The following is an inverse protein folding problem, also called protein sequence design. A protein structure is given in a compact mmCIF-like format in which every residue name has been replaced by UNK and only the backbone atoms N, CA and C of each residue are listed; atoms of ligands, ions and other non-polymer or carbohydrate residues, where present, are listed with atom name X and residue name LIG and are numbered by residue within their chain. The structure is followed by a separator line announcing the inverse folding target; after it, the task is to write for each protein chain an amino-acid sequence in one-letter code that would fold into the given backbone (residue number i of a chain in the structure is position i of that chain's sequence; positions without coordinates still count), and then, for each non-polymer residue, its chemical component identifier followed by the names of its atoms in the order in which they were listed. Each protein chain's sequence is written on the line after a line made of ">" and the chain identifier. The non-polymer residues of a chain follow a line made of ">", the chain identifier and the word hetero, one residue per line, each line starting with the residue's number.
data_IF_116926305555
#
_entry.id   IF_116926305555
#
_cell.length_a   1.000
_cell.length_b   1.000
_cell.length_c   1.000
_cell.angle_alpha   90.00
_cell.angle_beta   90.00
_cell.angle_gamma   90.00
#
_symmetry.space_group_name_H-M   'P 1'
#
loop_
_entity.id
_entity.type
_entity.pdbx_description
1 polymer ?
#
# COMPACT_ATOMS: atom_id res chain seq x y z
N UNK A 1 1.75 -14.18 -9.63
CA UNK A 1 2.45 -13.43 -8.65
C UNK A 1 2.34 -11.99 -9.09
N UNK A 2 1.75 -11.19 -9.74
CA UNK A 2 1.47 -9.54 -9.99
C UNK A 2 0.33 -9.35 -9.26
N UNK A 3 -0.88 -10.15 -8.94
CA UNK A 3 -2.04 -10.49 -8.23
C UNK A 3 -1.83 -10.34 -6.71
N UNK A 4 -0.69 -10.97 -6.20
CA UNK A 4 -0.52 -11.22 -4.84
C UNK A 4 0.41 -10.04 -4.16
N UNK A 5 0.84 -9.36 -4.88
CA UNK A 5 1.61 -8.12 -5.00
C UNK A 5 0.68 -6.92 -4.85
N UNK A 6 -0.56 -6.84 -5.38
CA UNK A 6 -1.25 -5.85 -4.95
C UNK A 6 -2.19 -6.07 -4.27
N UNK A 7 -2.64 -7.14 -3.76
CA UNK A 7 -3.76 -7.32 -2.58
C UNK A 7 -2.62 -7.03 -1.25
N UNK A 8 -1.46 -7.69 -1.36
CA UNK A 8 -0.63 -7.15 0.15
C UNK A 8 -0.20 -5.90 0.00
N UNK A 9 0.16 -4.96 -0.60
CA UNK A 9 0.43 -3.74 -0.81
C UNK A 9 -0.67 -2.59 -0.34
N UNK A 10 -1.90 -2.82 -0.98
CA UNK A 10 -3.26 -2.38 -0.54
C UNK A 10 -3.35 -2.47 0.99
N UNK A 11 -3.24 -3.66 1.45
CA UNK A 11 -3.39 -4.15 2.70
C UNK A 11 -2.57 -3.77 3.88
N UNK A 12 -0.97 -3.73 3.42
CA UNK A 12 -0.54 -2.42 4.42
C UNK A 12 -0.67 -1.37 4.17
N UNK A 13 -0.73 -0.55 3.14
CA UNK A 13 -1.53 0.77 3.10
C UNK A 13 -2.23 0.99 4.01
N UNK A 14 -3.55 -0.27 3.98
CA UNK A 14 -4.52 -0.29 5.12
C UNK A 14 -4.33 0.09 6.56
N UNK A 15 -3.61 -1.26 6.83
CA UNK A 15 -2.95 -0.73 8.58
C UNK A 15 -2.45 0.16 8.51
N UNK A 16 -1.53 0.78 7.82
CA UNK A 16 -0.89 1.85 7.76
C UNK A 16 -1.84 3.43 8.38
N UNK A 17 -2.73 3.73 7.60
CA UNK A 17 -4.13 4.39 7.57
C UNK A 17 -4.79 4.27 8.89
N UNK A 18 -4.57 3.40 9.12
CA UNK A 18 -5.92 2.90 10.38
C UNK A 18 -4.78 3.40 11.58
N UNK A 19 -3.37 3.06 11.05
CA UNK A 19 -2.55 3.18 12.44
C UNK A 19 -2.30 4.48 12.63
N UNK A 20 -2.32 5.34 11.21
CA UNK A 20 -2.59 6.88 11.14
C UNK A 20 -3.47 7.58 12.03
N UNK A 21 -4.27 7.04 11.64
CA UNK A 21 -5.90 7.91 12.26
C UNK A 21 -5.83 7.37 13.96
N UNK A 22 -5.44 6.13 13.99
CA UNK A 22 -5.36 6.20 15.59
C UNK A 22 -4.59 6.81 16.47
N UNK A 23 -3.38 7.55 15.60
CA UNK A 23 -2.27 8.29 16.33
C UNK A 23 -2.70 9.19 16.37
N UNK A 24 -4.22 9.71 15.68
CA UNK A 24 -5.15 11.09 15.62
C UNK A 24 -5.93 11.09 16.66
N UNK A 25 -6.35 9.90 16.76
CA UNK A 25 -7.22 9.92 18.17
C UNK A 25 -6.92 10.60 19.37
N UNK A 26 -7.57 10.89 20.06
CA UNK A 26 -7.13 10.39 22.05
C UNK A 26 -7.44 9.11 21.99
N UNK A 27 -6.86 8.63 23.41
CA UNK A 27 -5.70 9.71 23.78
C UNK A 27 -3.84 9.36 23.35
N UNK A 28 -4.24 8.31 22.22
CA UNK A 28 -2.90 8.56 21.55
C UNK A 28 -1.98 9.88 20.71
N UNK A 29 -3.34 10.40 20.43
CA UNK A 29 -2.01 12.10 20.11
C UNK A 29 -1.59 12.48 20.98
N UNK A 30 -1.72 12.54 22.04
CA UNK A 30 -0.90 13.16 23.27
C UNK A 30 -0.07 12.49 23.74
N UNK A 31 0.39 11.34 23.80
CA UNK A 31 1.22 10.27 24.07
C UNK A 31 1.93 9.49 23.76
N UNK A 32 1.95 9.72 22.36
CA UNK A 32 3.26 9.15 21.32
C UNK A 32 3.54 10.08 20.63
N UNK A 33 5.26 9.74 19.98
CA UNK A 33 5.63 10.95 19.81
C UNK A 33 5.12 11.88 17.95
N UNK A 34 5.06 12.29 17.79
CA UNK A 34 4.30 13.20 16.11
C UNK A 34 5.14 12.74 14.99
N UNK A 35 6.49 12.03 14.88
CA UNK A 35 7.46 11.81 14.25
C UNK A 35 6.50 10.57 13.67
N UNK A 36 5.70 9.33 14.62
CA UNK A 36 5.17 8.26 14.29
C UNK A 36 3.70 8.19 13.53
N UNK A 37 3.19 9.68 13.20
CA UNK A 37 2.39 10.06 12.37
C UNK A 37 2.79 10.14 11.16
N UNK A 38 4.06 11.35 10.80
CA UNK A 38 4.62 11.43 9.58
C UNK A 38 5.04 9.95 9.03
N UNK A 39 5.74 9.19 9.80
CA UNK A 39 6.27 7.70 9.34
C UNK A 39 4.86 6.81 8.99
N UNK A 40 3.74 6.69 9.57
CA UNK A 40 2.91 5.92 8.99
C UNK A 40 1.82 7.01 7.97
N UNK A 41 1.70 7.88 7.59
CA UNK A 41 1.19 8.42 6.73
C UNK A 41 2.19 8.41 5.31
N UNK A 42 3.51 8.15 5.54
CA UNK A 42 4.30 7.83 4.34
C UNK A 42 3.94 6.80 3.59
N UNK A 43 4.33 5.82 5.27
CA UNK A 43 3.90 4.42 4.91
C UNK A 43 3.04 4.00 3.85
N UNK A 44 1.65 4.67 4.37
CA UNK A 44 0.63 4.13 3.73
C UNK A 44 0.66 4.76 2.32
N UNK A 45 1.11 5.72 2.21
CA UNK A 45 1.07 6.55 0.58
C UNK A 45 2.00 5.50 -0.49
N UNK A 46 3.63 5.23 0.27
CA UNK A 46 4.22 4.57 -0.20
C UNK A 46 3.43 2.86 -1.17
N UNK A 47 2.79 2.42 0.04
CA UNK A 47 2.29 0.76 0.06
C UNK A 47 1.45 1.08 -1.07
N UNK A 48 0.52 2.08 -0.87
CA UNK A 48 -0.66 2.57 -1.70
C UNK A 48 -0.13 3.16 -3.44
N UNK A 49 1.12 3.64 -3.64
CA UNK A 49 1.34 3.92 -4.58
C UNK A 49 2.06 2.39 -5.45
N UNK A 50 2.74 2.01 -4.62
CA UNK A 50 3.65 0.00 -5.14
C UNK A 50 2.36 -0.34 -5.56
N UNK A 51 0.50 -0.66 -5.01
CA UNK A 51 -0.28 -1.05 -5.30
C UNK A 51 -0.59 -0.54 -6.86
N UNK A 52 -0.63 1.31 -6.90
CA UNK A 52 -1.27 1.36 -7.85
C UNK A 52 -0.31 1.29 -9.15
N UNK A 53 1.01 1.13 -9.14
CA UNK A 53 1.67 0.58 -9.66
C UNK A 53 1.87 -0.68 -10.64
N UNK A 54 1.42 -1.47 -9.22
CA UNK A 54 1.40 -3.06 -9.69
C UNK A 54 0.13 -3.45 -10.63
N UNK A 55 -1.41 -2.73 -9.89
CA UNK A 55 -2.09 -2.67 -11.04
C UNK A 55 -2.07 -2.34 -12.40
N UNK A 56 -1.23 -0.98 -12.67
CA UNK A 56 -1.23 -0.47 -13.95
C UNK A 56 -0.76 -0.84 -15.00
N UNK A 57 0.36 -2.18 -14.55
CA UNK A 57 0.66 -3.34 -15.03
C UNK A 57 -0.44 -4.23 -15.38
N UNK A 58 -0.86 -4.53 -14.67
CA UNK A 58 -2.11 -5.74 -15.28
C UNK A 58 -3.43 -5.20 -16.07
N UNK A 59 -3.63 -4.38 -15.87
CA UNK A 59 -4.44 -3.26 -16.63
C UNK A 59 -4.15 -2.89 -18.26
N UNK A 60 -2.85 -2.38 -18.15
CA UNK A 60 -1.77 -2.55 -19.13
C UNK A 60 -2.25 -3.54 -19.96
N UNK A 61 -1.80 -5.00 -19.44
CA UNK A 61 -2.23 -5.80 -19.85
C UNK A 61 -3.85 -6.99 -20.42
N UNK A 62 -4.63 -6.32 -19.58
CA UNK A 62 -5.47 -6.40 -19.49
C UNK A 62 -6.54 -5.10 -21.17
N UNK A 63 -5.88 -4.08 -21.51
CA UNK A 63 -5.94 -2.99 -22.46
C UNK A 63 -7.20 -1.90 -21.75
N UNK A 64 -7.17 -1.90 -20.68
CA UNK A 64 -7.84 -1.09 -19.53
C UNK A 64 -7.09 0.18 -19.46
N UNK A 65 -6.55 0.66 -20.53
CA UNK A 65 -5.86 2.04 -20.34
C UNK A 65 -5.97 3.18 -19.99
N UNK A 66 -7.58 3.81 -19.92
CA UNK A 66 -8.28 4.35 -18.84
C UNK A 66 -7.72 4.51 -17.44
N UNK A 67 -8.43 3.30 -17.02
CA UNK A 67 -8.12 3.19 -15.16
C UNK A 67 -6.41 2.90 -14.97
N UNK A 68 -5.68 2.05 -15.84
CA UNK A 68 -4.02 2.25 -15.57
C UNK A 68 -3.74 4.09 -15.32
N UNK A 69 -4.09 4.96 -16.84
CA UNK A 69 -3.97 6.15 -16.40
C UNK A 69 -4.52 6.92 -14.54
N UNK A 70 -5.51 6.55 -14.64
CA UNK A 70 -6.05 7.04 -13.30
C UNK A 70 -5.24 6.50 -12.38
N UNK A 71 -4.74 5.51 -12.18
CA UNK A 71 -4.41 4.74 -10.68
C UNK A 71 -2.94 5.18 -11.21
N UNK A 72 -1.90 5.55 -12.08
CA UNK A 72 -0.66 5.52 -12.20
C UNK A 72 -0.58 7.40 -11.90
N UNK A 73 -1.75 7.93 -12.03
CA UNK A 73 -1.76 9.57 -11.25
C UNK A 73 -2.47 9.82 -10.31
N UNK A 74 -3.34 8.57 -9.70
CA UNK A 74 -3.04 8.78 -8.15
C UNK A 74 -2.24 8.29 -7.12
N UNK A 75 -1.52 7.00 -7.80
CA UNK A 75 0.01 6.63 -6.61
C UNK A 75 0.90 7.77 -6.91
N UNK A 76 1.24 8.39 -8.42
CA UNK A 76 2.19 9.65 -8.20
C UNK A 76 1.89 10.68 -7.47
N UNK A 77 0.66 11.24 -7.03
CA UNK A 77 -0.01 12.40 -6.27
C UNK A 77 0.89 11.75 -4.69
N UNK A 78 0.56 10.44 -4.25
CA UNK A 78 0.94 9.93 -3.34
C UNK A 78 2.80 10.25 -2.86
N UNK A 79 3.05 9.89 -3.86
CA UNK A 79 4.59 9.60 -3.84
C UNK A 79 5.31 11.15 -3.67
N UNK A 80 4.54 11.94 -4.42
CA UNK A 80 5.23 13.79 -4.30
C UNK A 80 5.74 13.70 -2.50
N UNK A 81 4.75 13.38 -1.41
CA UNK A 81 4.94 13.79 -0.14
C UNK A 81 5.93 12.63 0.50
N UNK A 82 6.25 11.55 -0.23
CA UNK A 82 7.18 9.97 0.75
C UNK A 82 8.44 10.80 -0.26
N UNK A 83 8.87 11.57 -1.14
CA UNK A 83 10.21 11.82 -1.73
C UNK A 83 10.62 12.60 -0.52
N UNK A 84 9.54 13.74 0.12
CA UNK A 84 10.21 14.80 0.82
C UNK A 84 11.00 14.10 2.11
N UNK A 85 10.30 12.92 2.21
CA UNK A 85 10.91 12.51 3.76
C UNK A 85 11.81 11.34 3.73
N UNK A 86 11.96 10.87 2.25
CA UNK A 86 12.82 9.44 2.22
C UNK A 86 14.34 9.64 2.10
N UNK A 87 14.99 8.63 2.49
CA UNK A 87 16.70 9.57 3.11
C UNK A 87 17.90 8.33 2.07
N UNK A 88 18.66 8.54 2.07
CA UNK A 88 19.54 7.46 1.33
C UNK A 88 18.66 6.05 0.53
N UNK A 89 19.29 4.84 0.96
CA UNK A 89 18.85 3.67 -0.03
C UNK A 89 16.96 3.73 -0.54
N UNK A 90 15.96 4.39 0.60
CA UNK A 90 14.76 4.36 0.19
C UNK A 90 14.21 5.22 -0.81
N UNK A 91 15.33 6.41 -0.84
CA UNK A 91 15.18 7.73 -1.37
C UNK A 91 15.41 6.96 -3.00
N UNK A 92 16.43 6.35 -3.00
CA UNK A 92 16.76 5.85 -4.33
C UNK A 92 15.47 4.96 -5.15
N UNK A 93 15.13 4.07 -4.10
CA UNK A 93 13.98 3.33 -4.67
C UNK A 93 12.59 4.16 -5.16
N UNK A 94 12.60 5.07 -3.79
CA UNK A 94 11.11 6.11 -4.08
C UNK A 94 11.71 6.59 -5.86
N UNK A 95 12.58 7.23 -5.62
CA UNK A 95 12.70 7.68 -7.32
C UNK A 95 12.65 7.04 -8.14
N UNK A 96 12.95 5.84 -8.26
CA UNK A 96 13.07 4.76 -9.43
C UNK A 96 11.64 4.24 -9.47
N UNK A 97 10.92 3.84 -8.17
CA UNK A 97 9.26 3.59 -8.48
C UNK A 97 8.59 4.96 -9.15
N UNK A 98 8.59 6.19 -8.56
CA UNK A 98 8.57 7.75 -9.50
C UNK A 98 8.72 7.65 -10.86
N UNK A 99 10.27 7.11 -11.35
CA UNK A 99 10.83 7.25 -12.63
C UNK A 99 9.90 6.09 -13.64
N UNK A 100 9.86 4.78 -12.76
CA UNK A 100 9.08 3.93 -13.58
C UNK A 100 7.43 4.34 -14.16
N UNK A 101 6.62 4.08 -13.05
CA UNK A 101 5.16 5.18 -13.03
C UNK A 101 5.08 6.56 -13.97
N UNK A 102 5.85 7.38 -14.14
CA UNK A 102 5.79 8.10 -14.89
C UNK A 102 6.15 7.90 -16.48
N UNK A 103 7.09 6.98 -16.68
CA UNK A 103 7.61 6.75 -17.92
C UNK A 103 5.65 5.74 -18.44
N UNK A 104 5.37 5.07 -17.57
CA UNK A 104 3.87 4.27 -17.83
C UNK A 104 3.19 5.65 -17.83
N UNK A 105 2.82 6.13 -17.02
CA UNK A 105 1.69 7.12 -17.68
C UNK A 105 1.98 7.58 -18.71
N UNK A 106 3.38 8.25 -18.97
CA UNK A 106 3.35 8.88 -20.39
C UNK A 106 3.01 8.29 -21.59
N UNK A 107 3.21 6.60 -21.42
CA UNK A 107 2.82 6.04 -22.24
C UNK A 107 1.82 5.59 -22.29
N UNK A 108 0.82 5.16 -21.32
CA UNK A 108 -0.50 4.96 -21.62
C UNK A 108 -1.17 6.29 -21.99
N UNK A 109 -1.39 7.35 -21.53
CA UNK A 109 -1.40 8.91 -22.10
C UNK A 109 -1.01 8.79 -23.94
N UNK A 110 -0.01 8.26 -24.19
CA UNK A 110 0.13 8.48 -25.67
C UNK A 110 -0.57 7.82 -26.57
N UNK A 111 -0.80 6.51 -25.73
CA UNK A 111 -1.36 4.85 -26.44
C UNK A 111 -3.43 5.52 -26.58
N UNK A 112 -3.53 5.85 -25.29
CA UNK A 112 -5.03 6.52 -25.02
C UNK A 112 -5.38 7.37 -26.47
N UNK A 113 -4.73 8.63 -26.45
CA UNK A 113 -5.11 9.70 -27.41
C UNK A 113 -4.39 8.93 -29.00
N UNK A 114 -3.70 8.26 -29.24
CA UNK A 114 -3.76 7.45 -30.53
C UNK A 114 -4.42 5.91 -31.22
N UNK A 115 -4.57 5.30 -30.31
CA UNK A 115 -5.60 4.03 -29.87
C UNK A 115 -6.12 3.89 -29.37
N UNK A 116 -6.46 4.02 -28.22
CA UNK A 116 -7.74 3.71 -27.57
C UNK A 116 -8.93 4.84 -27.71
N UNK A 117 -8.75 5.74 -27.01
CA UNK A 117 -9.39 6.86 -27.13
C UNK A 117 -10.30 6.91 -25.98
N UNK A 118 -10.36 6.09 -24.81
CA UNK A 118 -10.88 5.91 -23.70
C UNK A 118 -10.87 7.39 -23.11
N UNK A 119 -12.21 7.35 -22.78
CA UNK A 119 -12.39 8.40 -21.13
C UNK A 119 -11.37 7.88 -19.96
N UNK A 120 -10.85 8.72 -19.51
CA UNK A 120 -9.96 8.62 -18.17
C UNK A 120 -11.13 8.80 -17.31
N UNK A 121 -11.08 7.64 -16.34
CA UNK A 121 -12.10 8.48 -15.13
C UNK A 121 -11.27 9.04 -13.88
N UNK A 122 -12.55 10.25 -12.87
CA UNK A 122 -11.90 10.58 -11.71
C UNK A 122 -11.64 9.85 -10.80
N UNK A 123 -10.77 10.06 -9.88
CA UNK A 123 -9.66 9.07 -9.10
C UNK A 123 -11.02 9.10 -7.53
N UNK A 124 -11.72 9.74 -7.65
CA UNK A 124 -13.26 9.32 -6.77
C UNK A 124 -13.90 8.47 -7.30
N UNK A 125 -13.82 7.50 -8.59
CA UNK A 125 -14.92 6.70 -9.17
C UNK A 125 -14.17 5.20 -9.28
N UNK A 126 -12.90 5.41 -9.36
CA UNK A 126 -11.96 4.24 -9.34
C UNK A 126 -12.96 3.19 -7.99
N UNK A 127 -12.48 1.69 -8.47
CA UNK A 127 -13.27 0.35 -7.85
C UNK A 127 -11.98 0.81 -6.56
N UNK A 128 -11.92 0.09 -5.61
CA UNK A 128 -10.89 0.61 -4.23
C UNK A 128 -10.11 -1.08 -5.02
N UNK A 129 -8.73 -1.11 -4.53
CA UNK A 129 -7.96 -2.07 -4.66
C UNK A 129 -8.32 -3.08 -4.08
N UNK A 130 -8.26 -4.28 -4.32
CA UNK A 130 -8.25 -5.63 -3.56
C UNK A 130 -7.44 -5.41 -2.30
N UNK A 131 -7.64 -6.38 -1.12
CA UNK A 131 -6.79 -6.30 -0.08
C UNK A 131 -7.23 -7.55 0.48
N UNK A 132 -5.83 -8.36 0.87
CA UNK A 132 -6.13 -9.51 1.44
C UNK A 132 -4.39 -9.25 2.69
N UNK A 133 -5.58 -10.07 3.87
CA UNK A 133 -4.63 -9.85 5.11
C UNK A 133 -3.99 -10.83 5.42
N UNK A 134 -2.90 -11.66 5.31
CA UNK A 134 -2.01 -12.88 5.29
C UNK A 134 -1.08 -12.71 6.61
N UNK A 135 -1.62 -11.80 7.62
CA UNK A 135 -1.45 -11.48 8.91
C UNK A 135 -2.14 -11.60 10.27
N UNK A 136 -1.95 -12.37 11.38
CA UNK A 136 -3.18 -12.38 12.22
C UNK A 136 -2.33 -12.41 14.08
N UNK A 137 -2.94 -11.83 14.82
CA UNK A 137 -2.67 -11.38 15.39
C UNK A 137 -1.77 -12.58 16.46
N UNK A 138 -0.82 -13.05 16.91
CA UNK A 138 -0.79 -14.56 17.46
C UNK A 138 -1.39 -14.01 19.49
N UNK A 139 -2.16 -15.03 19.70
CA UNK A 139 -2.34 -15.39 20.97
C UNK A 139 -0.87 -15.26 22.06
N UNK A 140 -1.86 -14.46 23.12
CA UNK A 140 -0.91 -14.60 24.24
C UNK A 140 -0.10 -15.83 24.75
N UNK A 141 -1.08 -16.48 25.01
CA UNK A 141 -1.26 -17.94 25.14
C UNK A 141 0.08 -18.71 24.70
N UNK A 142 0.45 -18.44 23.73
CA UNK A 142 0.97 -19.08 22.34
C UNK A 142 2.51 -18.29 22.86
N UNK A 143 2.67 -16.83 22.80
CA UNK A 143 3.41 -16.27 23.24
C UNK A 143 4.24 -16.39 24.22
N UNK A 144 3.32 -16.53 25.46
CA UNK A 144 4.02 -16.85 26.79
C UNK A 144 4.52 -17.96 27.38
N UNK A 145 3.77 -19.46 26.32
CA UNK A 145 4.42 -20.51 26.00
C UNK A 145 3.35 -21.16 27.73
N UNK A 146 1.73 -20.99 27.06
CA UNK A 146 1.35 -21.98 28.39
C UNK A 146 0.19 -23.12 27.67
N UNK A 147 1.44 -23.32 27.10
CA UNK A 147 0.75 -24.99 26.87
C UNK A 147 1.25 -25.94 27.85
N UNK A 148 0.21 -26.04 28.73
CA UNK A 148 0.01 -27.01 29.85
C UNK A 148 0.78 -27.93 30.02
N UNK A 149 1.49 -27.99 31.07
CA UNK A 149 2.07 -28.99 32.15
C UNK A 149 0.60 -29.42 32.50
N UNK A 150 0.59 -30.17 31.91
CA UNK A 150 -0.38 -31.55 32.78
C UNK A 150 -1.04 -32.75 31.97
N UNK A 151 0.29 -33.54 32.15
CA UNK A 151 0.09 -35.09 32.11
C UNK A 151 1.02 -35.88 32.66
N UNK A 152 1.04 -35.68 34.26
CA UNK A 152 1.93 -36.62 34.49
C UNK A 152 1.51 -36.66 36.42
N UNK A 153 0.36 -37.05 36.37
CA UNK A 153 -0.45 -37.33 37.46
C UNK A 153 -1.23 -38.83 37.10
N UNK A 154 -0.58 -39.89 36.98
CA UNK A 154 -1.14 -41.01 37.52
C UNK A 154 0.31 -41.92 37.62
N UNK A 155 0.86 -42.04 38.49
CA UNK A 155 -0.39 -43.47 39.80
C UNK A 155 0.79 -44.71 39.40
N UNK A 156 1.44 -45.10 40.62
CA UNK A 156 0.82 -46.42 40.87
C UNK A 156 2.46 -46.63 42.29
#
# INVERSE_FOLDING_TARGET
>A
MSAQLIVSHTQVSLYYEEAAAALTAPPLDRHLDKTWRSYTQTKAKLYHAEACYRCSLELHEQGEIAEEIARLKSGLAGLAAVKKLAKGAAASAVSRLELDMSRNLERANRENVTVYFMRVPSESSLPPLPAASLVRPTPMDVILGATEQNSKSSGT
#
